data_IF_600361064925
#
_entry.id   IF_600361064925
#
_cell.length_a   1.000
_cell.length_b   1.000
_cell.length_c   1.000
_cell.angle_alpha   90.00
_cell.angle_beta   90.00
_cell.angle_gamma   90.00
#
_symmetry.space_group_name_H-M   'P 1'
#
loop_
_entity.id
_entity.type
_entity.pdbx_description
1 polymer ?
#
# COMPACT_ATOMS: atom_id res chain seq x y z
N UNK A 1 13.04 -15.89 9.20
CA UNK A 1 14.26 -15.70 8.94
C UNK A 1 14.31 -15.71 7.28
N UNK A 2 14.91 -15.34 6.47
CA UNK A 2 14.85 -15.09 4.73
C UNK A 2 14.44 -14.33 4.74
N UNK A 3 14.30 -14.08 3.02
CA UNK A 3 13.92 -12.93 1.97
C UNK A 3 11.83 -13.39 1.80
N UNK A 4 11.36 -12.46 1.92
CA UNK A 4 10.03 -12.16 2.12
C UNK A 4 9.51 -11.56 0.67
N UNK A 5 10.78 -10.56 0.13
CA UNK A 5 10.04 -10.46 -0.95
C UNK A 5 10.22 -8.40 -0.61
N UNK A 6 9.70 -7.42 -1.44
CA UNK A 6 9.95 -6.23 -1.24
C UNK A 6 8.88 -5.53 -1.98
N UNK A 7 7.68 -4.76 -1.42
CA UNK A 7 6.51 -4.34 -1.99
C UNK A 7 6.71 -3.06 -2.94
N UNK A 8 7.76 -2.45 -2.59
CA UNK A 8 8.49 -1.51 -3.29
C UNK A 8 8.99 -1.59 -4.33
N UNK A 9 10.15 -2.20 -4.53
CA UNK A 9 11.07 -2.82 -5.52
C UNK A 9 10.04 -3.89 -6.22
N UNK A 10 9.03 -5.04 -6.13
CA UNK A 10 8.50 -5.99 -6.78
C UNK A 10 9.76 -7.16 -6.76
N UNK A 11 10.35 -7.53 -5.91
CA UNK A 11 11.66 -7.94 -5.35
C UNK A 11 10.50 -9.41 -5.05
N UNK A 12 10.48 -10.86 -5.82
CA UNK A 12 9.77 -11.53 -5.23
C UNK A 12 10.48 -12.09 -4.00
N UNK A 13 9.54 -13.22 -3.32
CA UNK A 13 10.24 -13.92 -1.70
C UNK A 13 11.02 -15.02 -2.74
N UNK A 14 12.12 -15.14 -1.64
CA UNK A 14 12.92 -16.52 -1.84
C UNK A 14 12.39 -17.91 -1.47
N UNK A 15 12.61 -19.10 -2.20
CA UNK A 15 11.87 -20.61 -2.36
C UNK A 15 11.12 -20.46 -0.68
N UNK A 16 10.31 -20.93 -0.87
CA UNK A 16 9.65 -21.95 0.84
C UNK A 16 10.86 -22.42 1.42
N UNK A 17 11.77 -23.07 0.93
CA UNK A 17 13.19 -24.15 1.92
C UNK A 17 13.80 -22.82 2.14
N UNK A 18 13.86 -21.98 2.21
CA UNK A 18 14.90 -20.57 2.81
C UNK A 18 14.69 -19.93 3.47
N UNK A 19 12.79 -19.80 3.99
CA UNK A 19 12.53 -19.12 4.84
C UNK A 19 11.58 -19.57 6.06
N UNK A 20 11.64 -18.92 7.14
CA UNK A 20 11.17 -19.31 8.51
C UNK A 20 10.63 -18.19 8.83
N UNK A 21 9.24 -18.63 9.59
CA UNK A 21 8.43 -18.04 9.78
C UNK A 21 7.83 -18.43 11.01
N UNK A 22 7.21 -17.28 12.22
CA UNK A 22 6.82 -17.50 13.61
C UNK A 22 6.31 -16.31 13.67
N UNK A 23 4.94 -16.62 14.66
CA UNK A 23 4.02 -15.48 15.31
C UNK A 23 4.91 -14.47 15.96
N UNK A 24 4.66 -13.14 15.62
CA UNK A 24 5.53 -11.81 15.56
C UNK A 24 4.64 -11.81 17.28
N UNK A 25 5.15 -10.22 17.90
CA UNK A 25 4.70 -9.98 19.05
C UNK A 25 2.83 -9.37 18.53
N UNK A 26 2.97 -8.77 17.52
CA UNK A 26 1.48 -8.03 17.12
C UNK A 26 0.72 -9.37 16.87
N UNK A 27 1.19 -10.84 16.07
CA UNK A 27 0.37 -11.83 15.76
C UNK A 27 0.11 -12.27 16.74
N UNK A 28 0.34 -12.61 17.98
CA UNK A 28 0.31 -13.11 18.98
C UNK A 28 -1.09 -12.57 19.56
N UNK A 29 -0.80 -10.91 19.70
CA UNK A 29 -2.23 -10.37 19.92
C UNK A 29 -3.81 -10.20 19.23
N UNK A 30 -3.18 -10.22 17.96
CA UNK A 30 -3.93 -10.55 17.26
C UNK A 30 -5.03 -12.01 16.54
N UNK A 31 -4.42 -13.05 17.71
CA UNK A 31 -4.93 -14.63 17.73
C UNK A 31 -5.38 -14.16 19.00
N UNK A 32 -4.77 -13.71 20.46
CA UNK A 32 -5.81 -13.53 21.51
C UNK A 32 -6.91 -14.43 21.75
N UNK A 33 -7.28 -15.13 22.21
CA UNK A 33 -8.60 -15.82 22.66
C UNK A 33 -8.97 -16.94 21.55
N UNK A 34 -8.18 -17.49 20.86
CA UNK A 34 -8.03 -18.20 20.17
C UNK A 34 -8.24 -19.89 20.39
N UNK A 35 -8.10 -19.98 22.16
CA UNK A 35 -8.12 -21.08 23.04
C UNK A 35 -10.05 -20.75 24.03
N UNK A 36 -10.31 -19.85 23.29
CA UNK A 36 -11.99 -19.27 24.25
C UNK A 36 -12.88 -20.31 23.44
N UNK A 37 -14.12 -20.69 23.99
CA UNK A 37 -14.95 -21.11 23.48
C UNK A 37 -16.00 -20.33 22.26
N UNK A 38 -15.62 -18.94 22.51
CA UNK A 38 -16.18 -18.81 21.29
C UNK A 38 -15.74 -18.13 20.00
N UNK A 39 -14.96 -18.99 19.81
CA UNK A 39 -14.20 -19.44 18.15
C UNK A 39 -15.31 -19.79 17.16
N UNK A 40 -16.80 -20.61 17.44
CA UNK A 40 -16.94 -21.45 16.83
C UNK A 40 -16.36 -23.29 16.61
N UNK A 41 -16.67 -23.48 15.43
CA UNK A 41 -16.16 -24.76 15.31
C UNK A 41 -14.92 -24.99 14.68
N UNK A 42 -14.02 -26.05 15.15
CA UNK A 42 -13.22 -26.46 15.52
C UNK A 42 -12.75 -27.71 14.09
N UNK A 43 -11.72 -28.01 13.14
CA UNK A 43 -12.04 -29.07 12.66
C UNK A 43 -10.37 -29.62 12.53
N UNK A 44 -10.91 -30.84 12.70
CA UNK A 44 -9.47 -31.71 12.32
C UNK A 44 -8.59 -31.54 10.95
N UNK A 45 -7.22 -31.68 11.14
CA UNK A 45 -6.61 -31.70 10.27
C UNK A 45 -6.48 -32.69 9.35
N UNK A 46 -5.46 -33.38 8.42
CA UNK A 46 -6.12 -34.07 7.43
C UNK A 46 -5.97 -35.66 7.97
N UNK A 47 -5.33 -35.70 8.86
CA UNK A 47 -4.60 -36.96 9.48
C UNK A 47 -4.98 -37.21 11.17
N UNK A 48 -6.03 -36.05 11.58
CA UNK A 48 -6.97 -36.11 12.63
C UNK A 48 -5.93 -35.90 14.29
N UNK A 49 -4.54 -35.69 13.69
CA UNK A 49 -3.28 -35.24 14.81
C UNK A 49 -3.88 -33.89 15.40
N UNK A 50 -4.16 -32.70 14.87
CA UNK A 50 -4.22 -31.50 15.22
C UNK A 50 -5.67 -30.96 15.17
N UNK A 51 -5.96 -30.08 15.13
CA UNK A 51 -7.23 -29.22 14.62
C UNK A 51 -7.63 -27.59 14.69
N UNK A 52 -7.82 -26.84 14.08
CA UNK A 52 -7.66 -25.82 13.72
C UNK A 52 -8.96 -25.11 13.60
N UNK A 53 -9.45 -23.54 13.84
CA UNK A 53 -10.64 -23.10 14.37
C UNK A 53 -11.07 -22.36 12.81
N UNK A 54 -12.35 -22.98 12.28
CA UNK A 54 -12.97 -22.52 11.60
C UNK A 54 -13.16 -20.98 11.50
N UNK A 55 -12.50 -20.17 11.89
CA UNK A 55 -12.87 -18.93 11.63
C UNK A 55 -11.16 -18.42 12.70
N UNK A 56 -10.21 -16.96 12.24
CA UNK A 56 -9.31 -16.78 13.81
C UNK A 56 -10.22 -15.90 14.28
N UNK A 57 -9.71 -15.46 15.71
CA UNK A 57 -10.40 -14.18 16.16
C UNK A 57 -9.47 -13.11 15.71
N UNK A 58 -10.32 -11.72 15.81
CA UNK A 58 -9.22 -10.60 15.35
C UNK A 58 -9.45 -9.41 16.30
N UNK A 59 -8.48 -9.20 17.09
CA UNK A 59 -8.73 -7.96 17.82
C UNK A 59 -7.84 -6.50 17.10
N UNK A 60 -9.18 -6.05 17.00
CA UNK A 60 -9.07 -4.45 16.46
C UNK A 60 -9.94 -5.14 14.73
N UNK A 61 -9.48 -3.92 13.80
CA UNK A 61 -9.86 -3.74 12.23
C UNK A 61 -8.97 -3.80 11.34
N UNK A 62 -8.19 -5.04 11.49
CA UNK A 62 -6.83 -5.15 10.58
C UNK A 62 -7.51 -5.00 9.37
N UNK A 63 -8.50 -5.65 9.00
CA UNK A 63 -8.83 -5.70 7.78
C UNK A 63 -9.43 -4.10 6.91
N UNK A 64 -9.19 -3.23 7.50
CA UNK A 64 -9.63 -1.94 7.16
C UNK A 64 -8.18 -1.20 7.32
N UNK A 65 -7.69 -1.18 8.42
CA UNK A 65 -5.96 -0.63 8.22
C UNK A 65 -5.49 -1.60 7.50
N UNK A 66 -4.65 -3.37 6.88
CA UNK A 66 -4.19 -3.89 5.93
C UNK A 66 -5.04 -3.31 4.18
N UNK A 67 -6.35 -2.67 4.32
CA UNK A 67 -7.03 -3.23 3.00
C UNK A 67 -6.95 -4.43 2.67
N UNK A 68 -7.85 -4.98 1.80
CA UNK A 68 -8.35 -5.95 1.60
C UNK A 68 -9.27 -5.92 0.49
N UNK A 69 -8.94 -7.38 -0.68
CA UNK A 69 -9.44 -7.47 -1.96
C UNK A 69 -10.07 -8.96 -2.03
N UNK A 70 -11.18 -8.94 -2.55
CA UNK A 70 -11.50 -10.04 -2.84
C UNK A 70 -12.36 -9.85 -3.87
N UNK A 71 -12.20 -11.21 -4.79
CA UNK A 71 -13.27 -11.49 -6.35
C UNK A 71 -14.10 -12.68 -6.16
N UNK A 72 -15.07 -12.56 -6.53
CA UNK A 72 -16.09 -13.53 -6.32
C UNK A 72 -16.96 -13.71 -7.37
N UNK A 73 -18.04 -14.79 -7.89
CA UNK A 73 -18.93 -14.29 -9.23
C UNK A 73 -19.71 -13.05 -8.96
N UNK A 74 -19.52 -12.26 -9.98
CA UNK A 74 -19.99 -11.05 -10.46
C UNK A 74 -19.90 -10.18 -9.30
N UNK A 75 -19.22 -10.25 -8.01
CA UNK A 75 -18.99 -9.48 -7.42
C UNK A 75 -17.43 -9.00 -7.17
N UNK A 76 -16.81 -7.84 -6.36
CA UNK A 76 -15.63 -7.67 -6.09
C UNK A 76 -15.85 -6.50 -5.30
N UNK A 77 -14.83 -6.80 -4.48
CA UNK A 77 -14.72 -5.31 -2.85
C UNK A 77 -13.06 -5.37 -2.65
N UNK A 78 -13.11 -4.20 -3.04
CA UNK A 78 -11.41 -3.54 -2.66
C UNK A 78 -11.65 -2.65 -1.44
N UNK A 79 -10.98 -2.83 -0.23
CA UNK A 79 -11.18 -1.81 0.89
C UNK A 79 -9.42 -1.04 0.63
N UNK A 80 -9.27 -0.09 0.74
CA UNK A 80 -7.83 0.53 0.69
C UNK A 80 -6.98 0.77 2.05
N UNK A 81 -6.09 0.82 2.16
CA UNK A 81 -5.12 1.14 3.41
C UNK A 81 -5.78 2.04 3.82
N UNK A 82 -5.87 1.93 5.40
CA UNK A 82 -6.13 3.10 6.14
C UNK A 82 -5.17 3.13 7.40
N UNK A 83 -4.76 4.09 8.30
CA UNK A 83 -4.15 4.50 9.28
C UNK A 83 -4.85 4.08 10.65
N UNK A 84 -3.73 2.98 11.60
CA UNK A 84 -3.99 2.54 12.60
C UNK A 84 -5.20 3.55 13.69
N UNK A 85 -4.52 4.04 13.92
CA UNK A 85 -4.63 5.40 14.86
C UNK A 85 -6.16 5.95 15.08
N UNK A 86 -6.56 6.22 13.46
CA UNK A 86 -7.45 7.52 13.28
C UNK A 86 -8.42 6.26 12.97
N UNK A 87 -8.40 5.12 12.56
CA UNK A 87 -9.35 4.14 12.62
C UNK A 87 -9.84 4.18 13.84
N UNK A 88 -9.06 3.78 14.64
CA UNK A 88 -9.60 3.30 16.51
C UNK A 88 -9.99 4.47 16.76
N UNK A 89 -9.54 5.85 16.58
CA UNK A 89 -10.02 7.55 17.03
C UNK A 89 -11.62 7.07 16.56
N UNK A 90 -11.78 6.87 15.43
CA UNK A 90 -13.32 7.23 14.59
C UNK A 90 -14.21 5.94 15.24
N UNK A 91 -13.88 4.70 15.57
CA UNK A 91 -14.24 3.63 16.25
C UNK A 91 -14.66 3.87 17.60
N UNK A 92 -13.99 4.80 18.25
CA UNK A 92 -14.33 5.52 19.48
C UNK A 92 -14.77 6.27 19.71
N UNK A 93 -15.06 7.01 18.50
CA UNK A 93 -16.12 8.06 18.38
C UNK A 93 -17.69 7.37 17.90
N UNK A 94 -17.60 6.61 17.60
CA UNK A 94 -19.05 5.78 16.94
C UNK A 94 -19.70 5.22 17.59
N UNK A 95 -18.58 4.67 18.47
CA UNK A 95 -19.40 3.67 20.34
C UNK A 95 -20.10 4.31 21.38
N UNK A 96 -19.47 5.95 21.15
CA UNK A 96 -20.18 7.01 22.10
C UNK A 96 -20.94 7.77 21.71
N UNK A 97 -21.65 7.53 20.52
CA UNK A 97 -22.21 8.30 19.75
C UNK A 97 -22.64 7.28 17.69
N UNK A 98 -23.47 6.63 18.19
CA UNK A 98 -23.92 5.59 17.10
C UNK A 98 -24.27 7.06 15.73
N UNK A 99 -24.77 8.07 16.36
CA UNK A 99 -25.84 8.93 14.67
C UNK A 99 -24.40 9.99 14.80
N UNK A 100 -23.52 9.75 14.90
CA UNK A 100 -22.27 11.09 14.75
C UNK A 100 -22.28 11.12 12.79
N UNK A 101 -21.80 12.66 12.56
CA UNK A 101 -21.44 12.46 11.12
C UNK A 101 -20.69 11.55 10.57
N UNK A 102 -20.47 11.35 9.43
CA UNK A 102 -19.49 10.68 8.60
C UNK A 102 -18.31 11.64 8.03
N UNK A 103 -18.44 12.73 8.00
CA UNK A 103 -17.63 13.97 7.97
C UNK A 103 -16.39 13.63 9.36
N UNK A 104 -17.13 13.57 10.52
CA UNK A 104 -16.70 13.69 12.28
C UNK A 104 -15.77 12.56 12.25
N UNK A 105 -15.92 11.12 11.59
CA UNK A 105 -15.64 10.05 11.82
C UNK A 105 -14.57 9.51 10.19
N UNK A 106 -14.48 10.53 9.23
CA UNK A 106 -13.79 9.80 8.04
C UNK A 106 -12.30 10.02 8.14
N UNK A 107 -11.51 8.71 7.77
CA UNK A 107 -10.53 8.62 7.36
C UNK A 107 -10.42 8.45 6.26
N UNK A 108 -8.87 9.25 5.75
CA UNK A 108 -8.61 8.70 4.43
C UNK A 108 -7.88 7.71 4.10
N UNK A 109 -7.79 7.04 2.61
CA UNK A 109 -6.72 5.77 2.65
C UNK A 109 -5.18 6.17 3.51
N UNK A 110 -4.83 5.67 3.42
CA UNK A 110 -3.46 5.76 4.03
C UNK A 110 -2.85 4.78 3.52
N UNK A 111 -1.58 4.75 2.79
CA UNK A 111 -1.33 3.51 1.88
C UNK A 111 0.26 3.33 2.88
N UNK A 112 1.41 2.27 2.95
CA UNK A 112 2.31 1.80 3.36
C UNK A 112 2.96 2.20 2.59
N UNK A 113 3.28 2.50 1.44
CA UNK A 113 4.21 3.28 0.51
C UNK A 113 4.47 4.47 0.29
N UNK A 114 2.99 5.27 0.59
CA UNK A 114 2.99 6.50 0.51
C UNK A 114 1.90 6.56 -0.68
N UNK A 115 2.82 8.14 -1.49
CA UNK A 115 2.35 8.70 -2.58
C UNK A 115 0.74 9.17 -2.14
N UNK A 116 0.38 10.74 -3.04
CA UNK A 116 -0.24 11.10 -3.25
C UNK A 116 -1.58 11.06 -3.86
N UNK A 117 -2.93 11.47 -3.27
CA UNK A 117 -4.15 10.98 -3.65
C UNK A 117 -4.53 12.47 -4.23
N UNK A 118 -4.78 11.98 -5.65
CA UNK A 118 -5.39 13.13 -6.73
C UNK A 118 -6.81 13.44 -6.57
N UNK A 119 -7.52 13.00 -6.43
CA UNK A 119 -9.14 12.38 -6.30
C UNK A 119 -9.85 12.50 -5.13
N UNK A 120 -9.22 13.38 -3.98
CA UNK A 120 -9.39 12.96 -2.09
C UNK A 120 -10.84 12.92 -2.04
N UNK A 121 -11.62 14.23 -2.63
CA UNK A 121 -13.14 14.75 -2.64
C UNK A 121 -13.77 13.37 -2.83
N UNK A 122 -13.85 12.62 -4.58
CA UNK A 122 -14.26 11.53 -5.06
C UNK A 122 -14.38 10.16 -4.12
N UNK A 123 -13.19 10.20 -3.82
CA UNK A 123 -12.74 8.90 -2.76
C UNK A 123 -13.58 9.09 -1.20
N UNK A 124 -13.67 10.14 -0.64
CA UNK A 124 -14.40 10.29 0.18
C UNK A 124 -16.01 10.09 0.17
N UNK A 125 -16.60 10.85 -0.84
CA UNK A 125 -17.70 10.35 -1.36
C UNK A 125 -18.39 8.82 -2.01
N UNK A 126 -17.24 8.30 -2.39
CA UNK A 126 -17.10 6.64 -2.63
C UNK A 126 -17.00 5.64 -1.45
N UNK A 127 -16.32 6.36 -0.52
CA UNK A 127 -15.94 5.69 1.23
C UNK A 127 -17.38 6.30 1.93
N UNK A 128 -18.23 7.02 1.80
CA UNK A 128 -19.15 7.40 2.31
C UNK A 128 -20.46 6.39 1.75
N UNK A 129 -20.59 6.49 0.37
CA UNK A 129 -21.71 5.14 0.25
C UNK A 129 -21.03 3.52 -0.14
N UNK A 130 -19.90 3.62 0.04
CA UNK A 130 -19.69 2.31 0.12
C UNK A 130 -19.19 1.94 -1.72
N UNK A 131 -19.09 2.13 -2.51
CA UNK A 131 -18.91 2.00 -3.89
C UNK A 131 -18.72 3.59 -4.69
N UNK A 132 -17.92 3.34 -5.65
CA UNK A 132 -17.80 4.28 -6.37
C UNK A 132 -16.57 4.63 -7.21
N UNK A 133 -15.92 5.72 -7.22
CA UNK A 133 -14.64 5.24 -8.23
C UNK A 133 -13.27 5.27 -7.67
N UNK A 134 -12.81 4.41 -8.66
CA UNK A 134 -11.00 4.23 -8.23
C UNK A 134 -10.07 5.40 -7.57
N UNK A 135 -9.12 5.27 -6.46
CA UNK A 135 -8.42 5.96 -5.88
C UNK A 135 -7.07 6.31 -6.87
N UNK A 136 -7.09 7.77 -7.30
CA UNK A 136 -5.91 7.83 -8.64
C UNK A 136 -4.70 8.40 -7.43
N UNK A 137 -3.51 7.42 -7.65
CA UNK A 137 -2.28 7.93 -6.32
C UNK A 137 -1.30 8.25 -7.54
N UNK A 138 0.02 9.50 -7.10
CA UNK A 138 0.73 9.57 -7.79
C UNK A 138 1.92 10.13 -6.93
N UNK A 139 3.33 9.32 -7.46
CA UNK A 139 4.72 9.27 -7.01
C UNK A 139 4.81 10.57 -6.44
N UNK A 140 5.64 10.69 -5.19
CA UNK A 140 6.32 11.91 -4.70
C UNK A 140 7.95 12.34 -5.27
N UNK A 141 7.93 13.53 -5.60
CA UNK A 141 9.20 13.64 -6.57
C UNK A 141 9.64 15.02 -6.24
N UNK A 142 11.05 14.83 -5.54
CA UNK A 142 12.01 15.95 -4.95
C UNK A 142 12.77 16.30 -6.29
N UNK A 143 13.27 17.56 -5.75
CA UNK A 143 14.02 17.97 -6.47
C UNK A 143 15.30 18.62 -5.74
N UNK A 144 16.52 18.09 -6.08
CA UNK A 144 17.67 18.61 -5.67
C UNK A 144 18.31 19.48 -6.29
N UNK A 145 18.57 21.21 -6.57
CA UNK A 145 19.03 22.01 -7.00
C UNK A 145 20.79 21.83 -7.28
N UNK A 146 21.35 21.61 -5.72
CA UNK A 146 22.91 21.43 -5.83
C UNK A 146 23.33 19.95 -6.82
N UNK A 147 22.32 18.86 -6.81
CA UNK A 147 23.35 17.66 -7.66
C UNK A 147 22.30 17.85 -9.05
N UNK A 148 21.43 18.70 -9.28
CA UNK A 148 20.22 18.64 -10.57
C UNK A 148 19.79 17.64 -10.37
N UNK A 149 19.46 17.10 -9.50
CA UNK A 149 18.28 15.42 -9.92
C UNK A 149 17.14 15.85 -9.57
N UNK A 150 16.07 14.48 -9.54
CA UNK A 150 15.05 14.07 -9.14
C UNK A 150 15.49 12.81 -8.23
N UNK A 151 14.59 13.06 -7.42
CA UNK A 151 14.37 11.83 -6.40
C UNK A 151 13.02 10.95 -6.44
N UNK A 152 12.14 9.85 -6.84
CA UNK A 152 11.03 9.47 -6.60
C UNK A 152 11.40 8.57 -5.60
N UNK A 153 10.56 9.30 -4.41
CA UNK A 153 10.57 8.92 -2.94
C UNK A 153 9.53 7.83 -2.81
N UNK A 154 8.61 7.79 -3.08
CA UNK A 154 7.11 7.39 -3.00
C UNK A 154 6.84 6.98 -4.22
N UNK A 155 6.33 5.81 -4.65
CA UNK A 155 5.70 5.11 -5.18
C UNK A 155 4.34 4.87 -5.03
N UNK A 156 3.15 5.05 -6.03
CA UNK A 156 1.99 4.62 -5.86
C UNK A 156 1.57 2.95 -5.52
N UNK A 157 0.98 2.48 -4.28
CA UNK A 157 0.69 0.67 -4.06
C UNK A 157 0.29 0.36 -5.21
N UNK A 158 1.37 -0.83 -4.89
CA UNK A 158 0.88 -1.84 -6.23
C UNK A 158 1.35 -1.35 -7.71
N UNK A 159 2.28 -0.48 -7.66
CA UNK A 159 3.08 0.37 -8.68
C UNK A 159 4.77 -0.43 -8.13
N UNK A 160 5.85 -1.34 -8.72
CA UNK A 160 6.88 -1.30 -8.18
C UNK A 160 8.06 -0.49 -9.12
N UNK A 161 9.05 -0.11 -8.14
CA UNK A 161 10.03 0.71 -8.95
C UNK A 161 10.42 0.28 -10.11
N UNK A 162 10.74 -1.00 -10.46
CA UNK A 162 11.34 -1.59 -11.38
C UNK A 162 10.62 -0.66 -12.62
N UNK A 163 8.76 -1.27 -12.29
CA UNK A 163 8.12 -1.39 -13.71
C UNK A 163 8.40 1.06 -14.08
N UNK A 164 7.94 1.85 -12.80
CA UNK A 164 9.04 3.37 -12.80
C UNK A 164 10.12 3.25 -14.03
N UNK A 165 10.80 2.44 -13.69
CA UNK A 165 12.22 2.84 -14.17
C UNK A 165 12.46 2.66 -15.79
N UNK A 166 11.44 1.38 -15.96
CA UNK A 166 11.87 0.84 -17.08
C UNK A 166 10.44 1.60 -18.34
N UNK A 167 9.35 2.16 -17.25
CA UNK A 167 8.78 3.03 -18.41
C UNK A 167 9.58 4.35 -18.43
N UNK A 168 10.12 5.06 -17.77
CA UNK A 168 11.17 6.05 -18.15
C UNK A 168 12.13 5.87 -19.56
N UNK A 169 12.62 4.40 -19.04
CA UNK A 169 13.79 4.12 -20.18
C UNK A 169 13.28 4.01 -21.39
N UNK A 170 11.30 3.60 -21.31
CA UNK A 170 11.01 3.41 -22.80
C UNK A 170 10.97 4.69 -22.97
N UNK A 171 10.21 5.32 -22.65
CA UNK A 171 10.11 7.37 -23.17
C UNK A 171 11.42 8.16 -23.21
N UNK A 172 12.59 7.85 -22.88
CA UNK A 172 13.94 8.19 -23.44
C UNK A 172 14.26 7.91 -24.69
N UNK A 173 13.80 6.44 -25.25
CA UNK A 173 14.41 5.64 -25.72
C UNK A 173 13.17 5.83 -27.20
N UNK A 174 11.88 6.50 -26.91
CA UNK A 174 11.15 6.93 -28.50
C UNK A 174 11.60 8.02 -28.00
N UNK A 175 12.12 8.76 -27.66
CA UNK A 175 12.35 10.81 -27.28
C UNK A 175 11.22 11.54 -26.90
N UNK A 176 9.99 10.62 -25.97
CA UNK A 176 9.05 11.35 -25.59
C UNK A 176 9.54 12.06 -24.11
N UNK A 177 10.58 11.67 -23.56
CA UNK A 177 11.25 12.06 -22.55
C UNK A 177 12.64 12.35 -23.22
N UNK A 178 13.24 13.96 -22.75
CA UNK A 178 14.45 14.64 -23.45
C UNK A 178 15.03 15.01 -22.09
N UNK A 179 16.32 14.72 -21.87
CA UNK A 179 16.93 15.19 -20.88
C UNK A 179 17.48 14.84 -19.52
N UNK A 180 17.48 13.38 -19.57
CA UNK A 180 17.88 12.38 -18.81
C UNK A 180 19.27 12.23 -18.90
N UNK A 181 20.22 12.22 -18.08
CA UNK A 181 21.77 11.72 -18.46
C UNK A 181 21.46 10.83 -17.81
N UNK A 182 20.79 10.16 -16.64
CA UNK A 182 21.36 8.96 -16.00
C UNK A 182 20.07 8.73 -14.80
N UNK A 183 19.64 7.13 -14.88
CA UNK A 183 18.68 6.79 -14.33
C UNK A 183 19.24 5.72 -12.83
N UNK A 184 19.50 6.32 -11.90
CA UNK A 184 20.08 5.19 -10.69
C UNK A 184 18.79 4.67 -10.03
N UNK A 185 18.61 3.10 -9.39
CA UNK A 185 17.83 2.45 -8.68
C UNK A 185 18.25 2.36 -7.08
N UNK A 186 18.28 3.32 -6.20
CA UNK A 186 18.48 3.48 -4.92
C UNK A 186 17.77 2.75 -4.09
N UNK A 187 16.38 2.40 -4.13
CA UNK A 187 15.80 1.46 -3.69
C UNK A 187 16.40 0.64 -2.67
N UNK A 188 15.53 0.59 -1.54
CA UNK A 188 15.95 -0.55 -0.26
C UNK A 188 14.75 -1.17 0.31
N UNK A 189 14.30 -0.49 1.46
CA UNK A 189 13.12 -0.94 1.89
C UNK A 189 11.91 0.71 1.50
N UNK A 190 12.78 1.12 1.32
CA UNK A 190 11.23 2.48 0.56
C UNK A 190 12.34 2.62 -0.95
N UNK A 191 11.11 3.37 -1.43
CA UNK A 191 11.31 3.62 -2.54
C UNK A 191 12.32 4.58 -3.11
N UNK A 192 13.11 4.89 -3.95
CA UNK A 192 14.03 5.66 -4.09
C UNK A 192 15.44 5.69 -5.21
N UNK A 193 14.61 6.80 -6.71
CA UNK A 193 14.85 6.70 -7.94
C UNK A 193 15.35 7.90 -8.09
N UNK A 194 16.93 7.62 -7.96
CA UNK A 194 17.56 9.33 -8.79
C UNK A 194 17.29 9.02 -10.13
N UNK A 195 17.61 10.72 -10.63
CA UNK A 195 16.99 10.46 -12.10
C UNK A 195 18.03 12.31 -12.03
N UNK A 196 19.56 11.76 -12.98
CA UNK A 196 20.03 13.05 -12.97
C UNK A 196 19.74 13.24 -14.29
N UNK A 197 19.26 14.64 -13.99
CA UNK A 197 18.89 15.49 -15.42
C UNK A 197 20.04 16.13 -16.40
N UNK A 198 20.00 16.96 -17.30
CA UNK A 198 20.78 17.45 -18.49
C UNK A 198 20.61 18.84 -17.79
N UNK A 199 21.79 19.72 -17.88
CA UNK A 199 22.05 21.10 -17.76
C UNK A 199 21.14 22.01 -18.32
N UNK A 200 20.41 23.04 -18.06
CA UNK A 200 19.53 23.94 -18.59
C UNK A 200 18.02 23.20 -18.73
N UNK A 201 17.69 21.92 -18.61
CA UNK A 201 16.27 21.45 -18.40
C UNK A 201 15.36 22.19 -17.57
N UNK A 202 14.37 22.85 -17.94
CA UNK A 202 13.29 23.51 -16.98
C UNK A 202 12.55 21.90 -16.27
N UNK A 203 12.78 21.76 -14.83
CA UNK A 203 12.51 21.09 -14.23
C UNK A 203 10.68 21.00 -14.10
N UNK A 204 10.59 22.20 -13.79
CA UNK A 204 9.22 22.23 -13.45
C UNK A 204 8.53 21.65 -14.62
N UNK A 205 8.57 21.63 -15.88
CA UNK A 205 7.92 20.97 -17.14
C UNK A 205 7.91 19.35 -17.60
N UNK A 206 9.34 19.36 -16.88
CA UNK A 206 10.00 17.69 -16.83
C UNK A 206 9.07 17.08 -16.01
N UNK A 207 9.36 17.63 -14.45
CA UNK A 207 8.28 17.38 -13.51
C UNK A 207 7.07 17.07 -14.52
N UNK A 208 5.81 17.72 -14.75
CA UNK A 208 4.86 17.80 -15.37
C UNK A 208 4.73 15.92 -16.66
N UNK A 209 6.05 16.13 -17.32
CA UNK A 209 5.68 15.19 -18.41
C UNK A 209 6.14 14.24 -17.50
N UNK A 210 7.02 13.85 -16.45
CA UNK A 210 7.11 12.43 -15.72
C UNK A 210 6.24 12.47 -15.02
N UNK A 211 4.98 13.21 -15.01
CA UNK A 211 3.90 12.77 -14.08
C UNK A 211 2.97 12.41 -15.19
N UNK A 212 3.16 12.06 -16.58
CA UNK A 212 2.16 11.95 -17.49
C UNK A 212 2.45 10.02 -18.23
N UNK A 213 3.39 9.86 -17.58
CA UNK A 213 3.84 8.42 -17.27
C UNK A 213 3.02 7.55 -16.63
#
# INVERSE_FOLDING_TARGET
DGSYGTISSGNGEAAYRYTEMRLGELGCLMIDGIEKDCIGKWFNNYDDTEQFPSVFPSLGFYNIVNGTSGIATAISASIPQFNLKEVNEAMIKLLYNKNIPFDEIYCPPDFCVGGTILNADEVKESLKVGHGRSIILRSSVEYDDTEHCLYITEVPYGVYTKTIISQIKNCVEDGSLIGIKKIDDLSTKKANIKIVLEKGINVTKFIKQLYKL
#
